data_IF_289895467027
#
_entry.id   IF_289895467027
#
_cell.length_a   1.000
_cell.length_b   1.000
_cell.length_c   1.000
_cell.angle_alpha   90.00
_cell.angle_beta   90.00
_cell.angle_gamma   90.00
#
_symmetry.space_group_name_H-M   'P 1'
#
loop_
_entity.id
_entity.type
_entity.pdbx_description
1 polymer ?
#
# COMPACT_ATOMS: atom_id res chain seq x y z
N UNK A 1 13.90 14.99 14.45
CA UNK A 1 14.03 16.09 13.70
C UNK A 1 12.48 16.37 14.07
N UNK A 2 12.07 17.59 13.94
CA UNK A 2 10.38 17.61 14.10
C UNK A 2 10.13 17.24 12.68
N UNK A 3 8.71 16.32 12.81
CA UNK A 3 7.62 15.85 11.99
C UNK A 3 6.54 16.61 12.32
N UNK A 4 6.42 17.47 10.23
CA UNK A 4 4.50 17.72 10.81
C UNK A 4 3.96 17.51 9.54
N UNK A 5 2.24 17.26 9.92
CA UNK A 5 1.46 16.68 8.58
C UNK A 5 0.86 18.10 7.84
N UNK A 6 0.70 18.09 7.17
CA UNK A 6 0.18 19.09 6.18
C UNK A 6 -1.13 18.52 5.50
N UNK A 7 -1.89 19.51 5.55
CA UNK A 7 -2.76 18.95 4.13
C UNK A 7 -3.50 20.18 2.84
N UNK A 8 -3.95 19.92 2.12
CA UNK A 8 -4.68 21.06 1.03
C UNK A 8 -5.48 21.00 1.51
N UNK A 9 -5.83 23.20 1.96
CA UNK A 9 -7.32 23.50 1.79
C UNK A 9 -7.67 23.67 0.99
N UNK A 10 -8.70 23.71 0.46
CA UNK A 10 -9.16 24.26 -0.98
C UNK A 10 -9.61 25.52 -1.02
N UNK A 11 -9.96 26.33 -0.24
CA UNK A 11 -10.44 27.63 0.07
C UNK A 11 -9.44 28.24 0.03
N UNK A 12 -8.34 28.23 1.30
CA UNK A 12 -7.38 28.48 1.46
C UNK A 12 -6.00 28.62 0.36
N UNK A 13 -6.32 27.74 -0.96
CA UNK A 13 -5.74 27.44 -2.08
C UNK A 13 -4.21 27.40 -1.50
N UNK A 14 -3.84 26.15 -0.47
CA UNK A 14 -2.49 26.05 0.08
C UNK A 14 -2.45 24.99 0.97
N UNK A 15 -1.49 24.81 1.42
CA UNK A 15 -1.34 23.51 2.22
C UNK A 15 -1.28 24.16 3.95
N UNK A 16 -2.00 23.80 4.82
CA UNK A 16 -2.20 23.97 6.03
C UNK A 16 -1.90 23.09 7.66
N UNK A 17 -1.52 23.35 8.37
CA UNK A 17 -1.26 22.44 9.52
C UNK A 17 -2.49 20.84 9.78
N UNK A 18 -2.02 19.80 9.85
CA UNK A 18 -3.54 19.00 10.47
C UNK A 18 -3.37 18.96 11.97
N UNK A 19 -4.50 19.36 12.63
CA UNK A 19 -4.95 19.10 14.21
C UNK A 19 -4.21 20.63 14.51
N UNK A 20 -3.81 21.00 13.78
CA UNK A 20 -3.45 22.55 14.84
C UNK A 20 -4.06 23.76 15.38
N UNK A 21 -4.17 24.00 16.59
CA UNK A 21 -4.96 24.84 17.22
C UNK A 21 -5.05 26.26 16.46
N UNK A 22 -4.36 26.88 15.89
CA UNK A 22 -4.20 28.04 15.63
C UNK A 22 -4.87 27.67 14.12
N UNK A 23 -4.85 27.19 13.03
CA UNK A 23 -5.14 26.63 11.91
C UNK A 23 -6.94 26.40 12.04
N UNK A 24 -6.79 25.77 12.94
CA UNK A 24 -8.57 25.26 13.56
C UNK A 24 -9.11 26.54 13.91
N UNK A 25 -8.95 27.59 14.69
CA UNK A 25 -9.66 28.83 14.99
C UNK A 25 -9.71 29.36 13.46
N UNK A 26 -8.16 29.76 13.03
CA UNK A 26 -8.56 30.46 11.80
C UNK A 26 -9.67 29.78 10.78
N UNK A 27 -9.94 28.41 10.25
CA UNK A 27 -10.71 28.40 9.42
C UNK A 27 -12.17 28.44 10.01
N UNK A 28 -12.07 28.32 11.52
CA UNK A 28 -13.52 28.46 12.19
C UNK A 28 -14.02 29.90 12.05
N UNK A 29 -13.23 31.02 12.17
CA UNK A 29 -13.01 32.21 12.29
C UNK A 29 -13.53 32.84 10.55
N UNK A 30 -12.79 32.35 9.55
CA UNK A 30 -13.27 32.17 8.27
C UNK A 30 -14.60 31.18 7.73
N UNK A 31 -14.87 30.55 8.22
CA UNK A 31 -16.51 30.22 8.50
C UNK A 31 -17.68 31.21 8.61
N UNK A 32 -17.34 31.35 9.90
CA UNK A 32 -18.12 32.36 10.56
C UNK A 32 -18.61 33.83 9.46
N UNK A 33 -17.12 34.40 9.21
CA UNK A 33 -17.17 35.48 7.86
C UNK A 33 -17.90 35.06 6.76
N UNK A 34 -17.61 33.82 5.96
CA UNK A 34 -18.25 34.17 4.89
C UNK A 34 -19.39 33.39 4.89
N UNK A 35 -19.93 32.78 5.97
CA UNK A 35 -21.32 32.15 5.79
C UNK A 35 -21.23 30.96 5.41
N UNK A 36 -22.23 29.76 5.77
CA UNK A 36 -22.23 28.06 5.53
C UNK A 36 -22.44 27.94 4.54
N UNK A 37 -23.34 28.55 3.56
CA UNK A 37 -23.92 28.34 2.59
C UNK A 37 -22.93 29.07 1.20
N UNK A 38 -22.00 29.92 1.71
CA UNK A 38 -21.05 30.07 0.70
C UNK A 38 -20.12 29.45 0.78
N UNK A 39 -19.58 29.19 1.85
CA UNK A 39 -18.78 27.90 2.50
C UNK A 39 -18.45 26.60 1.47
N UNK A 40 -19.91 25.97 1.60
CA UNK A 40 -19.76 24.83 0.95
C UNK A 40 -20.18 25.15 -0.47
N UNK A 41 -19.78 26.27 -0.98
CA UNK A 41 -19.55 26.34 -2.45
C UNK A 41 -18.46 26.17 -2.86
N UNK A 42 -17.33 26.04 -1.84
CA UNK A 42 -15.86 25.93 -1.91
C UNK A 42 -15.07 27.37 -2.42
N UNK A 43 -14.43 27.00 -3.53
CA UNK A 43 -13.19 28.06 -3.78
C UNK A 43 -13.78 28.97 -4.42
N UNK A 44 -13.71 30.84 -3.82
CA UNK A 44 -13.39 31.72 -4.66
C UNK A 44 -12.29 32.96 -4.65
N UNK A 45 -11.90 33.56 -5.00
CA UNK A 45 -10.77 35.00 -5.47
C UNK A 45 -11.20 35.31 -3.68
N UNK A 46 -12.64 35.63 -3.22
CA UNK A 46 -13.14 36.15 -2.46
C UNK A 46 -12.78 35.78 -0.64
N UNK A 47 -13.31 33.93 -1.08
CA UNK A 47 -12.72 33.27 0.13
C UNK A 47 -11.64 32.82 0.46
N UNK A 48 -10.77 32.83 -0.83
CA UNK A 48 -9.18 32.81 -0.45
C UNK A 48 -8.62 33.74 0.29
N UNK A 49 -9.13 34.98 0.09
CA UNK A 49 -8.56 36.17 0.47
C UNK A 49 -8.85 36.29 2.28
N UNK A 50 -10.30 35.90 2.74
CA UNK A 50 -10.85 36.18 3.72
C UNK A 50 -10.24 34.29 4.66
N UNK A 51 -9.78 33.09 3.94
CA UNK A 51 -9.28 32.19 4.74
C UNK A 51 -7.48 32.52 4.89
N UNK A 52 -6.96 32.82 4.27
CA UNK A 52 -5.73 33.49 3.85
C UNK A 52 -5.72 34.55 5.00
N UNK A 53 -6.37 35.85 5.24
CA UNK A 53 -6.23 36.52 6.22
C UNK A 53 -6.09 36.11 7.66
N UNK A 54 -7.88 35.34 7.78
CA UNK A 54 -8.00 34.36 9.06
C UNK A 54 -6.56 33.77 9.59
N UNK A 55 -6.31 33.01 8.83
CA UNK A 55 -4.84 32.14 8.60
C UNK A 55 -3.91 33.40 9.42
N UNK A 56 -3.72 33.94 9.23
CA UNK A 56 -2.14 35.70 9.23
C UNK A 56 -2.71 35.83 10.81
N UNK A 57 -3.86 36.34 10.56
CA UNK A 57 -4.41 37.29 12.14
C UNK A 57 -4.20 35.87 13.66
N UNK A 58 -4.41 34.91 13.38
CA UNK A 58 -4.59 34.01 14.26
C UNK A 58 -2.65 33.40 14.59
N UNK A 59 -1.64 33.73 13.53
CA UNK A 59 -0.64 33.16 13.37
C UNK A 59 -0.47 31.57 12.86
N UNK A 60 -1.45 31.06 11.94
CA UNK A 60 -1.49 29.91 11.49
C UNK A 60 -0.69 30.11 10.41
N UNK A 61 0.03 29.19 10.28
CA UNK A 61 1.28 28.31 9.51
C UNK A 61 -0.12 27.96 7.80
N UNK A 62 0.66 28.30 6.92
CA UNK A 62 0.19 27.93 5.78
C UNK A 62 1.34 27.67 4.49
N UNK A 63 1.43 27.36 3.66
CA UNK A 63 2.31 27.18 2.65
C UNK A 63 1.37 27.05 1.34
N UNK A 64 2.02 27.25 0.23
CA UNK A 64 1.73 27.21 -1.04
C UNK A 64 2.47 26.46 -1.99
N UNK A 65 3.73 25.91 -1.14
CA UNK A 65 4.54 25.18 -2.32
C UNK A 65 5.50 24.37 -0.69
N UNK A 66 5.52 22.89 -1.18
CA UNK A 66 6.47 22.11 -0.45
C UNK A 66 6.84 21.82 -1.15
N UNK A 67 8.24 21.87 0.21
CA UNK A 67 9.67 21.42 -1.12
C UNK A 67 10.29 20.25 0.00
N UNK A 68 11.07 19.15 0.00
CA UNK A 68 12.48 18.21 0.47
C UNK A 68 12.70 17.28 -0.77
N UNK A 69 13.36 16.13 -0.36
CA UNK A 69 13.51 14.87 -0.83
C UNK A 69 12.17 14.04 -1.01
N UNK A 70 12.21 13.36 -1.81
CA UNK A 70 10.84 12.78 -2.01
C UNK A 70 11.48 11.06 -0.93
N UNK A 71 11.31 10.89 -0.14
CA UNK A 71 11.56 10.03 1.12
C UNK A 71 10.46 8.97 1.42
N UNK A 72 9.18 9.07 1.22
CA UNK A 72 7.86 7.82 1.16
C UNK A 72 6.50 8.56 0.57
N UNK A 73 5.71 7.43 0.36
CA UNK A 73 4.60 7.89 -0.73
C UNK A 73 3.78 6.81 -0.01
N UNK A 74 2.83 7.18 0.91
CA UNK A 74 1.94 5.78 1.69
C UNK A 74 0.44 6.34 1.17
N UNK A 75 -0.70 4.84 1.19
CA UNK A 75 -1.83 5.16 1.78
C UNK A 75 -1.97 4.70 3.20
N UNK A 76 -2.95 5.95 3.68
CA UNK A 76 -3.20 5.63 4.91
C UNK A 76 -4.82 5.86 5.29
N UNK A 77 -5.72 5.01 6.35
CA UNK A 77 -6.27 5.56 6.70
C UNK A 77 -6.92 6.19 7.82
N UNK A 78 -7.51 7.02 8.15
CA UNK A 78 -8.41 7.72 9.02
C UNK A 78 -9.81 7.67 9.47
N UNK A 79 -9.90 7.43 10.86
CA UNK A 79 -10.92 7.35 10.94
C UNK A 79 -11.65 9.07 11.45
N UNK A 80 -12.67 9.42 10.64
CA UNK A 80 -13.62 10.69 11.44
C UNK A 80 -15.01 10.58 11.07
N UNK A 81 -15.75 10.95 12.46
CA UNK A 81 -17.38 11.02 12.36
C UNK A 81 -17.71 9.31 11.51
N UNK A 82 -17.26 8.44 12.51
CA UNK A 82 -17.05 6.82 12.48
C UNK A 82 -17.17 6.49 10.87
N UNK A 83 -16.98 6.97 9.80
CA UNK A 83 -16.32 6.41 8.51
C UNK A 83 -14.77 6.73 8.42
N UNK A 84 -14.14 5.79 7.44
CA UNK A 84 -12.94 5.45 7.26
C UNK A 84 -12.46 5.95 5.82
N UNK A 85 -11.54 7.30 5.62
CA UNK A 85 -11.13 7.90 4.66
C UNK A 85 -9.86 7.59 4.11
N UNK A 86 -9.53 6.95 3.03
CA UNK A 86 -8.24 6.85 2.66
C UNK A 86 -7.39 8.25 2.48
N UNK A 87 -6.38 8.66 2.35
CA UNK A 87 -5.79 9.37 2.71
C UNK A 87 -4.60 9.00 1.57
N UNK A 88 -3.80 9.08 0.77
CA UNK A 88 -2.68 9.68 0.34
C UNK A 88 -1.64 10.41 1.02
N UNK A 89 -0.75 9.62 1.73
CA UNK A 89 0.56 10.48 2.37
C UNK A 89 2.05 10.69 1.45
N UNK A 90 2.55 11.83 1.46
CA UNK A 90 3.79 12.10 0.68
C UNK A 90 4.79 12.59 1.72
N UNK A 91 5.68 11.88 2.02
CA UNK A 91 7.01 12.44 2.78
C UNK A 91 7.84 13.24 2.23
N UNK A 92 8.10 14.27 2.26
CA UNK A 92 9.40 14.82 2.35
C UNK A 92 10.19 15.23 3.38
N UNK A 93 11.51 14.94 2.89
CA UNK A 93 12.83 15.69 3.99
C UNK A 93 13.85 16.30 3.86
N UNK A 94 14.08 17.65 4.37
CA UNK A 94 14.78 18.39 4.43
C UNK A 94 15.49 18.75 5.36
N UNK A 95 16.23 19.75 5.50
CA UNK A 95 17.36 20.26 6.91
C UNK A 95 16.64 20.75 7.89
N UNK A 96 15.06 21.28 7.81
CA UNK A 96 13.84 21.88 8.56
C UNK A 96 13.14 20.39 9.50
N UNK A 97 13.07 19.57 8.67
CA UNK A 97 13.01 17.88 9.34
C UNK A 97 12.25 17.20 8.16
N UNK A 98 11.01 16.79 8.93
CA UNK A 98 9.92 15.76 7.83
C UNK A 98 8.59 16.90 7.86
N UNK A 99 8.16 16.57 6.83
CA UNK A 99 6.73 17.24 5.98
C UNK A 99 6.01 15.62 5.67
N UNK A 100 5.13 15.59 6.22
CA UNK A 100 4.22 14.87 5.45
C UNK A 100 2.58 15.20 4.82
N UNK A 101 2.64 15.61 3.58
CA UNK A 101 1.66 15.68 2.65
C UNK A 101 -0.03 15.12 2.89
N UNK A 102 -0.73 15.42 3.33
CA UNK A 102 -1.98 14.01 3.74
C UNK A 102 -3.10 14.51 2.88
N UNK A 103 -3.35 13.90 1.53
CA UNK A 103 -4.48 14.20 0.89
C UNK A 103 -5.23 13.74 0.73
N UNK A 104 -6.73 13.38 1.02
CA UNK A 104 -8.12 12.69 0.57
C UNK A 104 -7.78 11.65 -0.73
N UNK A 105 -8.04 10.60 -1.04
CA UNK A 105 -7.57 9.62 -2.06
C UNK A 105 -8.83 10.05 -3.00
N UNK A 106 -9.55 10.23 -2.64
CA UNK A 106 -10.91 10.43 -3.58
C UNK A 106 -10.74 12.08 -3.90
N UNK A 107 -9.75 12.65 -3.59
CA UNK A 107 -9.80 14.13 -4.26
C UNK A 107 -9.18 13.92 -5.71
N UNK A 108 -9.62 15.21 -6.31
CA UNK A 108 -8.90 15.20 -7.39
C UNK A 108 -7.10 15.51 -7.55
N UNK A 109 -6.79 16.24 -6.58
CA UNK A 109 -5.31 16.69 -6.29
C UNK A 109 -4.62 15.28 -6.11
N UNK A 110 -5.49 14.81 -5.47
CA UNK A 110 -4.53 13.34 -4.69
C UNK A 110 -4.28 12.52 -6.07
N UNK A 111 -5.29 12.15 -7.00
CA UNK A 111 -5.23 11.55 -8.24
C UNK A 111 -4.11 11.62 -9.34
N UNK A 112 -4.13 13.16 -9.77
CA UNK A 112 -3.20 14.08 -9.99
C UNK A 112 -1.73 13.62 -9.57
N UNK A 113 -1.61 14.44 -8.22
CA UNK A 113 -0.32 14.20 -7.73
C UNK A 113 0.39 12.58 -7.98
N UNK A 114 -0.72 11.67 -8.26
CA UNK A 114 -0.10 10.26 -7.90
C UNK A 114 0.19 9.86 -9.18
N UNK A 115 -0.26 10.31 -10.23
CA UNK A 115 0.15 9.88 -11.27
C UNK A 115 1.48 10.75 -12.27
N UNK A 116 2.40 12.08 -10.97
CA UNK A 116 3.01 12.95 -11.33
C UNK A 116 4.41 12.06 -9.98
N UNK A 117 3.71 11.23 -9.43
CA UNK A 117 4.86 10.63 -7.98
C UNK A 117 4.78 9.26 -8.99
N UNK A 118 4.14 8.92 -9.75
CA UNK A 118 4.70 7.38 -10.32
C UNK A 118 5.90 7.83 -11.27
N UNK A 119 5.80 8.96 -12.24
CA UNK A 119 7.04 9.50 -12.95
C UNK A 119 8.53 9.61 -11.74
N UNK A 120 8.29 10.50 -11.16
CA UNK A 120 8.97 11.45 -9.86
C UNK A 120 10.18 10.24 -9.04
N UNK A 121 8.75 8.38 -8.84
CA UNK A 121 9.48 7.48 -8.18
C UNK A 121 10.61 6.41 -8.91
N UNK A 122 10.45 6.72 -10.47
CA UNK A 122 11.32 6.21 -11.35
C UNK A 122 12.64 7.32 -11.22
N UNK A 123 12.24 8.14 -11.81
CA UNK A 123 13.58 9.72 -12.11
C UNK A 123 13.83 10.40 -11.19
N UNK A 124 13.08 10.99 -9.51
CA UNK A 124 13.42 11.52 -9.21
C UNK A 124 13.77 11.02 -7.47
N UNK A 125 13.46 9.69 -7.36
CA UNK A 125 12.90 8.98 -6.19
C UNK A 125 14.39 9.24 -5.25
N UNK A 126 14.26 10.15 -3.96
CA UNK A 126 15.08 10.45 -2.95
C UNK A 126 15.30 11.88 -3.28
N UNK A 127 15.39 12.48 -4.37
CA UNK A 127 15.71 13.64 -4.88
C UNK A 127 14.53 14.92 -4.42
N UNK A 128 15.17 16.09 -4.39
CA UNK A 128 14.33 16.85 -4.26
C UNK A 128 13.43 17.62 -5.03
N UNK A 129 12.25 17.35 -4.64
CA UNK A 129 10.71 17.88 -5.35
C UNK A 129 10.20 19.03 -4.52
N UNK A 130 9.45 19.72 -5.69
CA UNK A 130 8.60 20.30 -4.82
C UNK A 130 6.84 20.49 -5.24
N UNK A 131 6.38 20.36 -4.96
CA UNK A 131 4.86 20.39 -4.70
C UNK A 131 3.57 21.30 -4.68
N UNK A 132 3.11 21.62 -5.10
CA UNK A 132 2.47 22.73 -5.25
C UNK A 132 0.87 22.40 -5.80
N UNK A 133 0.19 23.27 -5.20
CA UNK A 133 -1.12 23.12 -5.42
C UNK A 133 -2.21 24.52 -5.69
N UNK A 134 -2.75 24.58 -6.72
CA UNK A 134 -3.70 25.68 -7.02
C UNK A 134 -4.94 25.11 -7.63
N UNK A 135 -5.59 26.47 -7.61
CA UNK A 135 -7.71 26.23 -8.23
C UNK A 135 -7.05 26.90 -9.62
N UNK A 136 -7.71 26.15 -10.23
CA UNK A 136 -7.98 26.73 -11.36
C UNK A 136 -9.57 26.50 -12.39
N UNK A 137 -9.51 28.06 -12.58
CA UNK A 137 -11.21 27.88 -13.44
C UNK A 137 -11.29 27.78 -14.26
N UNK A 138 -12.24 26.72 -14.83
CA UNK A 138 -12.39 26.07 -16.30
C UNK A 138 -14.04 25.91 -16.56
N UNK A 139 -14.31 26.40 -18.19
CA UNK A 139 -15.18 26.39 -18.34
C UNK A 139 -15.60 25.01 -19.05
N UNK A 140 -16.52 24.29 -18.82
CA UNK A 140 -17.40 23.07 -19.39
C UNK A 140 -18.95 23.47 -19.25
N UNK A 141 -19.80 23.29 -20.43
CA UNK A 141 -21.36 23.33 -20.78
C UNK A 141 -21.67 24.44 -20.38
N UNK A 142 -21.18 25.57 -20.48
CA UNK A 142 -21.81 26.93 -19.93
C UNK A 142 -21.58 27.06 -18.52
N UNK A 143 -20.87 26.97 -17.97
CA UNK A 143 -20.58 26.33 -16.44
C UNK A 143 -19.10 26.80 -16.03
N UNK A 144 -19.16 27.20 -14.71
CA UNK A 144 -17.56 27.41 -14.10
C UNK A 144 -17.51 26.29 -13.41
N UNK A 145 -16.33 25.57 -13.68
CA UNK A 145 -15.67 25.04 -12.40
C UNK A 145 -14.48 25.28 -11.90
N UNK A 146 -14.14 24.51 -10.73
CA UNK A 146 -12.78 24.83 -9.91
C UNK A 146 -11.46 23.31 -9.80
N UNK A 147 -11.15 23.29 -10.97
CA UNK A 147 -9.94 22.24 -10.93
C UNK A 147 -9.16 22.31 -9.96
N UNK A 148 -9.02 21.45 -9.02
CA UNK A 148 -7.84 21.61 -8.01
C UNK A 148 -6.36 20.90 -8.59
N UNK A 149 -5.56 21.64 -9.28
CA UNK A 149 -4.43 20.93 -9.93
C UNK A 149 -3.56 20.82 -8.74
N UNK A 150 -2.88 19.49 -9.03
CA UNK A 150 -1.32 19.10 -8.17
C UNK A 150 -0.36 19.75 -9.06
N UNK A 151 0.83 20.48 -9.17
CA UNK A 151 1.53 20.71 -9.77
C UNK A 151 3.23 20.07 -9.04
N UNK A 152 4.08 19.67 -9.61
CA UNK A 152 5.17 18.63 -8.69
C UNK A 152 6.46 19.22 -9.89
N UNK A 153 7.57 19.86 -9.33
CA UNK A 153 8.88 20.25 -9.87
C UNK A 153 9.92 19.07 -9.23
N UNK A 154 10.50 19.02 -10.53
CA UNK A 154 12.03 17.51 -10.12
C UNK A 154 13.39 19.10 -9.59
N UNK A 155 14.27 18.07 -9.37
CA UNK A 155 15.19 18.91 -8.67
C UNK A 155 15.96 19.74 -9.53
N UNK A 156 15.83 19.84 -11.40
CA UNK A 156 16.14 20.77 -12.13
C UNK A 156 14.91 21.91 -11.98
N UNK A 157 13.63 21.67 -11.11
CA UNK A 157 12.78 23.14 -11.64
C UNK A 157 11.89 22.81 -12.13
N UNK A 158 12.04 21.82 -13.62
CA UNK A 158 11.36 21.70 -14.20
C UNK A 158 9.58 20.16 -13.33
N UNK A 159 8.38 20.88 -14.36
CA UNK A 159 7.39 20.10 -14.28
C UNK A 159 7.71 18.55 -14.38
N UNK A 160 7.18 17.77 -13.39
CA UNK A 160 7.45 16.29 -13.40
C UNK A 160 6.00 15.86 -13.89
N UNK A 161 6.09 15.15 -15.35
CA UNK A 161 5.07 14.78 -16.00
C UNK A 161 4.11 13.73 -15.86
N UNK A 162 2.75 13.82 -15.85
CA UNK A 162 2.09 12.73 -15.85
C UNK A 162 2.40 11.75 -16.21
N UNK A 163 2.76 10.36 -15.67
CA UNK A 163 2.27 9.31 -15.95
C UNK A 163 1.31 8.84 -16.52
N UNK A 164 1.13 9.06 -18.50
CA UNK A 164 -0.20 8.68 -19.04
C UNK A 164 -1.21 7.44 -18.63
N UNK A 165 -2.37 7.42 -18.80
CA UNK A 165 -3.16 6.10 -18.96
C UNK A 165 -3.61 5.68 -17.36
N UNK A 166 -2.87 6.37 -16.62
CA UNK A 166 -3.76 6.05 -15.21
C UNK A 166 -5.65 6.35 -15.06
N UNK A 167 -6.05 7.48 -15.58
CA UNK A 167 -7.22 8.12 -15.86
C UNK A 167 -8.08 7.38 -16.67
N UNK A 168 -7.28 6.81 -17.64
CA UNK A 168 -8.13 5.61 -18.64
C UNK A 168 -8.45 4.69 -18.17
N UNK A 169 -7.45 3.94 -17.53
CA UNK A 169 -7.26 2.79 -16.75
C UNK A 169 -8.30 2.78 -15.59
N UNK A 170 -8.37 4.14 -14.90
CA UNK A 170 -9.89 4.18 -13.83
C UNK A 170 -11.28 3.96 -13.97
N UNK A 171 -11.21 4.63 -15.11
CA UNK A 171 -12.75 4.73 -16.00
C UNK A 171 -12.91 3.48 -16.63
N UNK A 172 -12.13 2.55 -17.32
CA UNK A 172 -12.21 1.60 -17.99
C UNK A 172 -12.85 0.28 -16.24
N UNK A 173 -11.94 0.61 -15.15
CA UNK A 173 -12.75 -0.08 -13.82
C UNK A 173 -13.87 0.29 -13.76
N UNK A 174 -14.16 1.71 -13.73
CA UNK A 174 -15.62 2.02 -13.39
C UNK A 174 -16.31 1.69 -13.82
N UNK A 175 -16.43 1.72 -15.39
CA UNK A 175 -17.33 1.34 -16.27
C UNK A 175 -17.93 -0.45 -15.68
N UNK A 176 -16.45 -1.10 -15.84
CA UNK A 176 -16.86 -2.51 -15.11
C UNK A 176 -17.24 -2.86 -14.09
N UNK A 177 -16.90 -1.92 -13.20
CA UNK A 177 -17.80 -1.71 -11.94
C UNK A 177 -19.27 -1.50 -11.94
N UNK A 178 -20.12 -0.80 -13.22
CA UNK A 178 -20.83 0.27 -12.56
C UNK A 178 -21.58 -0.81 -13.80
N UNK A 179 -21.17 -1.58 -15.04
CA UNK A 179 -21.69 -2.60 -16.16
C UNK A 179 -22.85 -3.62 -15.57
N UNK A 180 -22.65 -4.15 -14.26
CA UNK A 180 -23.66 -5.23 -13.80
C UNK A 180 -24.87 -4.55 -13.38
N UNK A 181 -24.73 -3.74 -12.68
CA UNK A 181 -25.88 -2.79 -11.99
C UNK A 181 -26.88 -2.02 -13.46
N UNK A 182 -26.40 -1.35 -14.45
CA UNK A 182 -26.73 -1.09 -15.65
C UNK A 182 -27.11 -2.07 -16.58
N UNK A 183 -26.73 -3.57 -16.39
CA UNK A 183 -27.77 -4.95 -17.41
C UNK A 183 -28.29 -4.75 -16.42
N UNK A 184 -28.81 -4.95 -15.07
CA UNK A 184 -29.78 -5.16 -14.06
C UNK A 184 -30.71 -3.99 -14.04
N UNK A 185 -30.64 -3.12 -15.08
CA UNK A 185 -31.92 -1.49 -15.02
C UNK A 185 -31.68 -0.93 -14.07
N UNK A 186 -31.02 -0.90 -13.17
CA UNK A 186 -30.42 0.44 -12.28
C UNK A 186 -29.84 1.60 -12.96
N UNK A 187 -31.15 2.79 -12.79
CA UNK A 187 -30.55 3.94 -12.90
C UNK A 187 -30.55 4.96 -12.34
N UNK A 188 -30.11 4.37 -10.88
CA UNK A 188 -30.08 5.15 -9.82
C UNK A 188 -28.68 6.33 -9.90
N UNK A 189 -28.63 7.71 -9.96
CA UNK A 189 -27.32 7.82 -10.51
C UNK A 189 -26.26 8.51 -8.72
N UNK A 190 -27.10 8.51 -7.66
CA UNK A 190 -26.12 8.28 -6.58
C UNK A 190 -25.89 7.10 -6.50
N UNK A 191 -26.22 6.11 -6.48
CA UNK A 191 -25.64 4.49 -6.62
C UNK A 191 -24.54 4.77 -7.81
N UNK A 192 -24.42 4.55 -8.74
CA UNK A 192 -23.73 4.74 -10.15
C UNK A 192 -22.59 5.70 -9.57
N UNK A 193 -22.78 6.66 -9.21
CA UNK A 193 -21.94 7.79 -8.65
C UNK A 193 -21.04 7.43 -7.85
N UNK A 194 -21.74 6.20 -6.74
CA UNK A 194 -20.98 5.90 -5.56
C UNK A 194 -19.66 4.70 -5.88
N UNK A 195 -20.05 3.86 -6.73
CA UNK A 195 -19.97 2.89 -7.10
C UNK A 195 -18.51 3.52 -7.63
N UNK A 196 -18.63 4.50 -8.90
CA UNK A 196 -18.22 4.98 -9.77
C UNK A 196 -16.54 6.06 -8.79
N UNK A 197 -16.62 6.33 -7.75
CA UNK A 197 -16.41 7.36 -6.70
C UNK A 197 -15.14 6.15 -6.09
N UNK A 198 -15.84 5.10 -5.41
CA UNK A 198 -15.10 4.16 -4.46
C UNK A 198 -14.24 3.23 -5.54
N UNK A 199 -14.60 2.88 -6.77
CA UNK A 199 -13.97 2.21 -7.83
C UNK A 199 -12.47 2.98 -8.19
N UNK A 200 -12.77 4.23 -8.63
CA UNK A 200 -11.46 5.54 -8.79
C UNK A 200 -10.46 5.31 -7.65
N UNK A 201 -11.47 5.63 -6.30
CA UNK A 201 -10.47 5.72 -5.01
C UNK A 201 -9.79 4.50 -4.40
N UNK A 202 -10.37 3.75 -5.37
CA UNK A 202 -9.81 2.10 -4.74
C UNK A 202 -8.53 1.79 -5.89
N UNK A 203 -8.60 2.46 -7.35
CA UNK A 203 -7.94 2.15 -8.11
C UNK A 203 -6.71 3.48 -8.14
N UNK A 204 -6.80 4.66 -7.43
CA UNK A 204 -5.45 5.27 -7.11
C UNK A 204 -4.58 4.75 -6.07
N UNK A 205 -5.94 4.56 -5.17
CA UNK A 205 -5.12 3.63 -3.76
C UNK A 205 -3.81 2.65 -4.33
N UNK A 206 -3.75 1.51 -4.61
CA UNK A 206 -3.59 0.78 -5.71
C UNK A 206 -2.05 0.87 -6.32
N UNK A 207 -2.13 2.07 -6.88
CA UNK A 207 -1.17 2.92 -7.37
C UNK A 207 -0.33 3.50 -6.72
N UNK A 208 -0.92 4.17 -5.57
CA UNK A 208 -0.03 4.49 -4.75
C UNK A 208 0.51 3.66 -3.63
N UNK A 209 0.13 2.49 -3.51
CA UNK A 209 0.95 1.32 -2.82
C UNK A 209 1.90 0.84 -3.32
N UNK A 210 2.02 0.63 -4.66
CA UNK A 210 2.81 0.22 -5.82
C UNK A 210 3.77 1.26 -5.80
N UNK A 211 3.72 2.63 -5.51
CA UNK A 211 4.81 3.31 -5.19
C UNK A 211 5.82 3.68 -4.10
N UNK A 212 4.51 3.35 -2.90
CA UNK A 212 5.34 2.96 -1.68
C UNK A 212 6.15 1.59 -1.80
N UNK A 213 5.84 0.89 -2.34
CA UNK A 213 6.84 -0.84 -2.24
C UNK A 213 8.31 -0.51 -3.38
N UNK A 214 7.95 0.51 -4.36
CA UNK A 214 9.06 1.10 -5.20
C UNK A 214 10.03 1.52 -4.56
N UNK A 215 9.89 3.04 -3.74
CA UNK A 215 10.14 3.44 -2.67
C UNK A 215 11.46 2.61 -1.65
N UNK A 216 10.51 1.77 -1.00
CA UNK A 216 11.36 0.59 -0.04
C UNK A 216 12.42 0.15 -1.19
N UNK A 217 12.03 -0.59 -2.31
CA UNK A 217 12.62 -1.60 -3.29
C UNK A 217 14.23 -0.68 -3.40
N UNK A 218 13.97 0.70 -3.62
CA UNK A 218 15.15 1.37 -4.14
C UNK A 218 15.86 1.75 -2.90
N UNK A 219 15.79 1.48 -1.48
CA UNK A 219 16.31 1.81 -0.26
C UNK A 219 16.30 3.48 -0.01
N UNK A 220 15.17 4.27 -0.52
CA UNK A 220 15.30 5.57 -0.44
C UNK A 220 14.42 5.84 1.12
N UNK A 221 13.01 4.62 1.17
CA UNK A 221 12.53 4.96 2.44
C UNK A 221 12.58 3.42 3.48
N UNK A 222 13.14 3.28 4.21
CA UNK A 222 13.43 2.41 5.21
C UNK A 222 12.16 1.49 5.45
N UNK A 223 12.39 -0.02 5.67
CA UNK A 223 11.33 -0.70 5.51
C UNK A 223 10.17 -0.78 6.28
N UNK A 224 10.93 -0.01 7.71
CA UNK A 224 10.22 0.43 8.77
C UNK A 224 9.40 1.53 8.91
N UNK A 225 9.64 2.30 7.80
CA UNK A 225 8.75 3.70 7.55
C UNK A 225 7.26 3.53 6.88
N UNK A 226 7.76 2.34 5.09
CA UNK A 226 6.41 1.98 4.53
C UNK A 226 5.80 1.42 5.31
N UNK A 227 6.21 0.94 6.64
CA UNK A 227 5.28 0.09 7.56
C UNK A 227 4.36 0.59 8.62
N UNK A 228 4.76 2.13 8.60
CA UNK A 228 4.10 2.91 9.48
C UNK A 228 2.22 2.80 9.53
N UNK A 229 2.19 2.25 8.53
CA UNK A 229 0.61 1.73 8.81
C UNK A 229 1.26 0.11 9.03
N UNK A 230 0.78 -0.20 10.27
CA UNK A 230 0.90 -1.29 10.88
C UNK A 230 0.48 -2.46 10.14
N UNK A 231 1.71 -3.29 9.56
CA UNK A 231 1.55 -4.36 8.46
C UNK A 231 0.22 -4.87 8.63
N UNK A 232 -0.77 -5.21 8.02
CA UNK A 232 -1.97 -5.60 7.61
C UNK A 232 -1.61 -7.13 8.43
N UNK A 233 -2.65 -7.61 9.50
CA UNK A 233 -1.97 -9.02 9.96
C UNK A 233 -2.71 -9.65 9.13
N UNK A 234 -1.50 -10.74 8.42
CA UNK A 234 -1.78 -11.93 7.24
C UNK A 234 -0.82 -12.94 7.51
N UNK A 235 -0.92 -14.01 7.20
CA UNK A 235 -0.07 -14.74 7.09
C UNK A 235 0.69 -14.41 5.48
N UNK A 236 1.85 -14.66 5.37
CA UNK A 236 2.93 -14.63 4.22
C UNK A 236 3.47 -15.19 3.84
N UNK A 237 4.02 -15.77 2.42
CA UNK A 237 5.28 -16.47 1.71
C UNK A 237 5.68 -15.84 0.68
N UNK A 238 7.38 -16.01 0.52
CA UNK A 238 7.58 -15.67 -0.79
C UNK A 238 8.39 -16.92 -1.00
N UNK A 239 7.89 -17.36 -2.55
CA UNK A 239 8.40 -18.05 -3.54
C UNK A 239 9.27 -17.83 -4.22
N UNK A 240 10.26 -18.73 -4.66
CA UNK A 240 11.09 -18.31 -6.26
C UNK A 240 11.00 -18.67 -6.79
N UNK A 241 10.48 -18.93 -8.36
CA UNK A 241 10.48 -19.92 -9.36
C UNK A 241 11.81 -20.58 -9.78
N UNK A 242 12.13 -21.28 -10.30
CA UNK A 242 13.42 -21.71 -11.53
C UNK A 242 14.21 -20.30 -12.34
N UNK A 243 12.92 -19.95 -12.73
CA UNK A 243 13.53 -18.89 -14.00
C UNK A 243 13.71 -17.54 -13.07
N UNK A 244 13.75 -17.56 -11.63
CA UNK A 244 14.37 -16.05 -10.99
C UNK A 244 12.93 -15.43 -10.28
N UNK A 245 11.84 -15.54 -10.97
CA UNK A 245 10.65 -14.90 -10.65
C UNK A 245 10.12 -15.18 -9.12
N UNK A 246 9.77 -13.83 -8.25
CA UNK A 246 9.04 -13.87 -7.18
C UNK A 246 7.56 -14.21 -7.32
N UNK A 247 7.05 -15.00 -6.04
CA UNK A 247 6.39 -15.20 -5.89
C UNK A 247 5.46 -14.62 -4.73
N UNK A 248 4.98 -13.96 -3.90
CA UNK A 248 4.62 -13.48 -2.91
C UNK A 248 3.56 -13.56 -2.29
N UNK A 249 2.86 -14.37 -1.35
CA UNK A 249 1.43 -15.01 -0.98
C UNK A 249 0.62 -13.67 0.14
N UNK A 250 0.27 -13.33 0.06
CA UNK A 250 -0.80 -13.10 1.64
C UNK A 250 -1.98 -13.64 1.50
N UNK A 251 -2.47 -14.63 2.90
CA UNK A 251 -3.69 -15.05 3.19
C UNK A 251 -4.06 -14.60 4.69
N UNK A 252 -5.56 -13.95 4.74
CA UNK A 252 -5.84 -13.58 5.98
C UNK A 252 -7.47 -14.38 6.07
N UNK A 253 -8.10 -14.57 7.33
CA UNK A 253 -9.73 -14.82 7.37
C UNK A 253 -10.69 -14.23 7.02
N UNK A 254 -11.37 -14.14 6.35
CA UNK A 254 -12.44 -13.87 6.29
C UNK A 254 -13.78 -14.94 5.75
N UNK A 255 -15.23 -14.45 6.61
CA UNK A 255 -16.19 -15.59 6.73
C UNK A 255 -16.06 -16.70 6.94
N UNK A 256 -15.14 -17.30 7.65
CA UNK A 256 -15.01 -18.61 7.87
C UNK A 256 -13.68 -19.18 6.57
N UNK A 257 -13.14 -18.25 5.26
CA UNK A 257 -12.46 -19.00 4.62
C UNK A 257 -11.17 -18.37 4.81
N UNK A 258 -10.07 -18.68 4.20
CA UNK A 258 -8.61 -17.98 4.12
C UNK A 258 -8.45 -17.62 2.63
N UNK A 259 -8.61 -16.14 2.41
CA UNK A 259 -8.71 -15.35 1.25
C UNK A 259 -7.26 -14.65 1.34
N UNK A 260 -7.05 -13.97 0.23
CA UNK A 260 -5.72 -13.23 -0.26
C UNK A 260 -5.00 -12.88 -1.49
N UNK A 261 -4.01 -12.97 -1.94
CA UNK A 261 -3.65 -12.62 -2.61
C UNK A 261 -1.99 -13.40 -3.64
N UNK A 262 -2.06 -13.26 -4.54
CA UNK A 262 -0.48 -13.95 -5.38
C UNK A 262 0.20 -12.69 -6.02
N UNK A 263 1.20 -12.06 -5.20
CA UNK A 263 1.68 -11.44 -6.23
C UNK A 263 2.87 -12.04 -7.13
N UNK A 264 3.15 -11.81 -8.14
CA UNK A 264 4.12 -12.18 -9.32
C UNK A 264 5.05 -10.85 -9.66
N UNK A 265 6.56 -11.22 -9.17
CA UNK A 265 7.68 -10.14 -9.11
C UNK A 265 8.35 -10.32 -10.23
N UNK A 266 8.35 -10.26 -11.78
CA UNK A 266 9.36 -10.31 -12.80
C UNK A 266 10.79 -9.64 -12.75
N UNK A 267 11.77 -10.36 -13.65
CA UNK A 267 13.10 -10.26 -13.03
C UNK A 267 13.51 -8.31 -13.67
N UNK A 268 12.64 -7.60 -14.03
CA UNK A 268 12.88 -5.97 -14.51
C UNK A 268 12.21 -5.62 -12.95
N UNK A 269 12.83 -4.59 -12.00
CA UNK A 269 12.31 -3.44 -11.44
C UNK A 269 11.07 -2.56 -11.77
N UNK A 270 10.01 -3.25 -10.89
CA UNK A 270 8.99 -2.18 -11.06
C UNK A 270 7.66 -3.01 -12.26
N UNK A 271 7.73 -4.22 -12.81
CA UNK A 271 6.69 -5.15 -13.04
C UNK A 271 6.07 -5.95 -11.89
N UNK A 272 5.00 -5.79 -11.24
CA UNK A 272 4.35 -6.81 -10.62
C UNK A 272 2.85 -7.08 -11.15
N UNK A 273 2.19 -7.76 -11.05
CA UNK A 273 1.22 -8.06 -10.90
C UNK A 273 0.50 -8.93 -10.24
N UNK A 274 -0.43 -8.60 -9.37
CA UNK A 274 -0.90 -9.46 -7.92
C UNK A 274 -2.57 -9.52 -8.61
N UNK A 275 -2.90 -11.40 -8.45
CA UNK A 275 -4.66 -11.69 -8.61
C UNK A 275 -4.71 -12.10 -7.05
N UNK A 276 -6.30 -12.15 -6.63
CA UNK A 276 -6.61 -13.03 -6.04
C UNK A 276 -6.57 -14.23 -5.53
N UNK A 277 -6.65 -14.27 -4.35
CA UNK A 277 -6.52 -15.81 -4.00
C UNK A 277 -7.85 -16.20 -2.80
N UNK A 278 -9.03 -17.30 -3.57
CA UNK A 278 -9.94 -18.16 -2.41
C UNK A 278 -9.44 -19.49 -2.48
N UNK A 279 -8.97 -19.72 -1.07
CA UNK A 279 -8.37 -21.05 -0.62
C UNK A 279 -9.86 -21.87 -0.11
N UNK A 280 -9.66 -23.11 -0.89
CA UNK A 280 -10.97 -24.37 -0.55
C UNK A 280 -9.87 -25.65 -0.12
N UNK A 281 -10.36 -26.59 0.76
CA UNK A 281 -10.34 -27.75 0.84
C UNK A 281 -9.56 -28.87 -0.85
N UNK A 282 -8.65 -29.08 -0.47
CA UNK A 282 -8.09 -29.52 -1.90
C UNK A 282 -7.82 -31.30 -1.86
N UNK A 283 -8.14 -31.80 -3.06
CA UNK A 283 -8.51 -33.19 -3.16
C UNK A 283 -7.45 -34.04 -2.46
N UNK A 284 -6.42 -33.55 -2.31
CA UNK A 284 -5.18 -34.55 -2.44
C UNK A 284 -4.69 -34.31 -0.20
N UNK A 285 -6.21 -33.23 0.47
CA UNK A 285 -5.86 -32.71 1.38
C UNK A 285 -4.90 -31.28 1.12
N UNK A 286 -4.98 -30.74 2.40
CA UNK A 286 -4.88 -29.24 2.52
C UNK A 286 -5.05 -28.11 1.82
N UNK A 287 -4.98 -26.83 1.37
CA UNK A 287 -6.20 -25.48 1.00
C UNK A 287 -5.60 -25.35 -0.50
N UNK A 288 -6.26 -24.71 -1.58
CA UNK A 288 -5.30 -25.03 -2.46
C UNK A 288 -6.10 -23.54 -2.93
N UNK A 289 -5.90 -22.91 -3.87
CA UNK A 289 -6.51 -21.48 -4.70
C UNK A 289 -6.05 -21.65 -6.18
N UNK A 290 -6.82 -20.70 -6.74
CA UNK A 290 -5.69 -20.62 -8.42
C UNK A 290 -5.95 -19.08 -8.66
N UNK A 291 -4.72 -18.93 -8.65
CA UNK A 291 -4.49 -17.72 -9.46
C UNK A 291 -4.21 -17.90 -10.80
N UNK A 292 -5.24 -16.34 -11.34
CA UNK A 292 -5.09 -16.38 -12.68
C UNK A 292 -4.33 -14.88 -13.09
N UNK A 293 -3.11 -14.73 -13.68
CA UNK A 293 -2.46 -13.68 -14.44
C UNK A 293 -2.52 -13.45 -16.00
N UNK A 294 -2.66 -12.57 -15.94
CA UNK A 294 -3.16 -11.53 -17.70
C UNK A 294 -2.32 -12.56 -18.73
N UNK A 295 -0.81 -12.67 -18.72
CA UNK A 295 -0.17 -13.57 -19.60
C UNK A 295 -0.67 -14.69 -20.13
N UNK A 296 -1.35 -15.65 -19.17
CA UNK A 296 -1.56 -16.98 -19.22
C UNK A 296 -0.87 -17.89 -18.19
N UNK A 297 -1.21 -19.34 -18.43
CA UNK A 297 -1.51 -20.67 -17.43
C UNK A 297 -2.23 -19.81 -16.25
N UNK A 298 -3.17 -20.55 -15.59
CA UNK A 298 -3.59 -21.24 -14.28
C UNK A 298 -2.69 -21.24 -13.29
N UNK A 299 -2.05 -21.13 -12.43
CA UNK A 299 -1.57 -21.21 -11.12
C UNK A 299 -2.37 -22.00 -10.00
N UNK A 300 -2.00 -23.26 -9.47
CA UNK A 300 -2.30 -23.32 -8.43
C UNK A 300 -1.50 -23.28 -6.99
N UNK A 301 -2.02 -22.48 -5.98
CA UNK A 301 -1.34 -22.22 -4.64
C UNK A 301 -1.73 -23.55 -3.91
N UNK A 302 -1.16 -24.07 -3.48
CA UNK A 302 -1.71 -25.16 -2.36
C UNK A 302 -0.76 -25.00 -0.91
N UNK A 303 -1.50 -25.19 -0.17
CA UNK A 303 -1.05 -24.79 1.52
C UNK A 303 -1.06 -26.14 2.17
N UNK A 304 -0.23 -27.10 2.75
CA UNK A 304 -0.13 -28.65 3.26
C UNK A 304 0.45 -28.60 4.63
N UNK A 305 0.42 -29.62 5.27
CA UNK A 305 0.98 -29.86 6.55
C UNK A 305 2.67 -30.28 6.34
N UNK A 306 4.18 -29.99 6.36
CA UNK A 306 5.08 -30.41 6.26
C UNK A 306 4.87 -31.66 7.65
N UNK A 307 5.48 -32.57 6.65
CA UNK A 307 5.75 -33.87 7.75
C UNK A 307 7.14 -33.25 8.93
N UNK A 308 6.38 -33.94 10.06
CA UNK A 308 7.16 -33.74 11.32
C UNK A 308 8.63 -34.78 10.96
N UNK A 309 9.71 -33.58 11.64
CA UNK A 309 10.98 -34.82 11.99
C UNK A 309 11.41 -34.37 13.53
N UNK A 310 12.00 -35.28 13.52
CA UNK A 310 12.73 -35.37 14.76
C UNK A 310 12.94 -34.20 16.18
N UNK A 311 13.54 -33.34 14.95
CA UNK A 311 14.26 -31.68 15.06
C UNK A 311 13.13 -30.66 14.93
N UNK A 312 11.81 -30.76 14.21
CA UNK A 312 11.50 -29.69 13.95
C UNK A 312 9.85 -30.30 13.89
N UNK A 313 9.29 -28.90 14.32
CA UNK A 313 7.34 -29.72 14.10
C UNK A 313 6.85 -29.33 12.86
N UNK A 314 5.75 -29.79 12.64
CA UNK A 314 4.82 -29.67 11.13
C UNK A 314 4.61 -27.87 11.23
N UNK A 315 5.06 -27.58 10.05
CA UNK A 315 5.10 -26.32 9.54
C UNK A 315 4.26 -26.62 8.36
N UNK A 316 3.40 -24.97 7.83
CA UNK A 316 2.83 -25.04 6.62
C UNK A 316 3.28 -24.68 5.45
N UNK A 317 3.90 -25.79 4.83
CA UNK A 317 4.05 -25.50 3.39
C UNK A 317 3.64 -25.11 2.08
N UNK A 318 3.74 -24.15 1.68
CA UNK A 318 2.95 -23.46 0.06
C UNK A 318 4.20 -23.84 -0.87
N UNK A 319 3.28 -24.25 -1.83
CA UNK A 319 3.50 -24.67 -3.23
C UNK A 319 2.53 -24.25 -4.56
N UNK A 320 3.57 -23.76 -5.08
CA UNK A 320 2.50 -22.95 -6.76
C UNK A 320 3.16 -24.59 -7.55
N UNK A 321 1.76 -24.45 -8.31
CA UNK A 321 2.08 -25.72 -9.82
C UNK A 321 1.63 -24.87 -10.44
N UNK A 322 2.33 -24.52 -12.06
CA UNK A 322 1.22 -24.43 -13.08
C UNK A 322 0.68 -25.35 -13.73
N UNK A 323 -0.68 -25.02 -13.75
CA UNK A 323 -1.81 -25.92 -14.58
C UNK A 323 -1.25 -25.80 -16.29
N UNK A 324 -1.11 -27.05 -16.52
CA UNK A 324 -1.38 -27.71 -18.02
C UNK A 324 -2.32 -28.64 -18.35
N UNK A 325 -1.79 -28.97 -19.83
CA UNK A 325 -2.43 -30.52 -20.47
C UNK A 325 -1.05 -31.10 -20.77
N UNK A 326 -1.29 -32.72 -20.99
CA UNK A 326 -0.48 -33.92 -21.24
C UNK A 326 -0.91 -33.77 -22.71
N UNK A 327 0.19 -34.34 -23.85
CA UNK A 327 -0.36 -34.82 -25.38
C UNK A 327 -1.85 -35.36 -25.22
N UNK A 328 -1.78 -36.38 -24.42
CA UNK A 328 -3.59 -36.74 -24.10
C UNK A 328 -4.72 -35.99 -23.60
N UNK A 329 -4.29 -34.81 -23.21
CA UNK A 329 -5.26 -33.85 -23.00
C UNK A 329 -5.22 -33.85 -21.46
N UNK A 330 -5.18 -34.29 -20.79
CA UNK A 330 -5.23 -34.59 -19.11
C UNK A 330 -4.68 -33.78 -18.43
N UNK A 331 -4.97 -33.37 -17.72
CA UNK A 331 -4.35 -31.81 -17.00
C UNK A 331 -3.55 -32.13 -15.89
N UNK A 332 -1.80 -31.40 -16.10
CA UNK A 332 -0.92 -31.61 -15.47
C UNK A 332 -0.84 -30.75 -14.62
N UNK A 333 -0.08 -31.07 -13.86
CA UNK A 333 0.25 -29.82 -12.63
C UNK A 333 1.92 -29.79 -11.96
N UNK A 334 2.70 -28.56 -13.02
CA UNK A 334 3.72 -28.72 -12.39
C UNK A 334 4.85 -27.94 -11.21
N UNK A 335 5.06 -28.67 -10.41
CA UNK A 335 6.01 -27.88 -9.50
C UNK A 335 6.92 -26.65 -10.08
N UNK A 336 6.95 -25.17 -10.00
CA UNK A 336 7.73 -24.08 -10.34
C UNK A 336 8.88 -23.76 -10.15
N UNK A 337 8.92 -24.26 -8.63
CA UNK A 337 9.97 -24.17 -7.49
C UNK A 337 10.45 -25.14 -6.97
N UNK A 338 12.09 -24.64 -6.78
CA UNK A 338 12.80 -25.96 -6.34
C UNK A 338 12.38 -26.27 -4.80
N UNK A 339 11.79 -25.33 -3.93
CA UNK A 339 11.99 -25.39 -2.75
C UNK A 339 10.77 -24.99 -1.94
N UNK A 340 9.89 -25.39 -1.63
CA UNK A 340 8.54 -25.10 -1.03
C UNK A 340 8.44 -23.62 -0.23
N UNK A 341 7.78 -22.87 -0.24
CA UNK A 341 7.82 -21.36 0.32
C UNK A 341 7.26 -22.20 1.83
N UNK A 342 7.10 -21.40 3.16
CA UNK A 342 6.90 -21.38 4.20
C UNK A 342 5.83 -20.20 4.65
N UNK A 343 4.36 -20.64 4.91
CA UNK A 343 3.70 -19.71 5.50
C UNK A 343 3.81 -19.16 6.72
N UNK A 344 3.87 -18.04 6.93
CA UNK A 344 4.08 -17.42 8.87
C UNK A 344 3.05 -16.46 8.60
N UNK A 345 3.31 -16.34 9.70
CA UNK A 345 2.58 -14.53 10.29
C UNK A 345 3.41 -13.65 10.08
N UNK A 346 2.78 -12.49 9.66
CA UNK A 346 3.88 -10.89 9.73
C UNK A 346 3.66 -10.61 10.88
N UNK A 347 4.76 -9.69 11.73
CA UNK A 347 4.91 -8.52 12.52
C UNK A 347 3.29 -8.57 12.97
N UNK A 348 2.27 -7.96 12.31
CA UNK A 348 1.32 -7.40 13.05
C UNK A 348 0.42 -8.65 13.00
N UNK A 349 0.01 -9.64 12.68
CA UNK A 349 -0.56 -10.66 13.03
C UNK A 349 0.20 -11.38 13.91
N UNK A 350 1.86 -11.98 14.46
CA UNK A 350 2.37 -12.41 15.72
C UNK A 350 1.75 -11.38 16.78
N UNK A 351 1.18 -10.35 16.97
CA UNK A 351 0.90 -9.43 18.18
C UNK A 351 -0.51 -9.80 18.67
N UNK A 352 -1.51 -10.38 17.52
CA UNK A 352 -2.77 -10.83 17.85
C UNK A 352 -2.76 -12.01 18.42
N UNK A 353 -3.02 -12.50 19.61
CA UNK A 353 -3.66 -13.94 20.46
C UNK A 353 -4.38 -14.38 19.32
N UNK A 354 -4.73 -15.34 19.29
CA UNK A 354 -5.69 -16.65 18.89
C UNK A 354 -5.80 -16.20 17.43
N UNK A 355 -5.23 -15.50 16.86
CA UNK A 355 -5.94 -15.01 15.50
C UNK A 355 -6.55 -15.47 14.85
N UNK A 356 -7.28 -15.29 13.54
CA UNK A 356 -8.70 -16.29 12.90
C UNK A 356 -7.73 -17.02 11.83
N UNK A 357 -6.69 -16.55 10.92
CA UNK A 357 -6.17 -16.89 10.19
C UNK A 357 -5.65 -18.36 11.24
N UNK A 358 -4.78 -18.73 12.19
CA UNK A 358 -3.97 -19.47 12.57
C UNK A 358 -4.72 -20.62 13.21
N UNK A 359 -6.40 -20.30 13.63
CA UNK A 359 -7.72 -20.99 13.63
C UNK A 359 -7.50 -21.57 13.01
N UNK A 360 -7.91 -21.36 11.41
CA UNK A 360 -8.22 -21.17 9.72
C UNK A 360 -7.37 -22.53 9.61
N UNK A 361 -5.65 -22.40 9.62
CA UNK A 361 -4.96 -23.25 9.60
C UNK A 361 -4.80 -24.23 10.34
N UNK A 362 -5.26 -24.30 11.80
CA UNK A 362 -5.02 -25.77 12.55
C UNK A 362 -6.56 -26.20 12.41
N UNK A 363 -7.13 -25.95 12.02
CA UNK A 363 -8.61 -26.63 11.56
C UNK A 363 -8.26 -27.38 10.19
N UNK A 364 -8.00 -26.61 9.08
CA UNK A 364 -7.51 -26.82 7.92
C UNK A 364 -6.63 -27.84 7.92
N UNK A 365 -5.15 -28.05 8.44
CA UNK A 365 -4.41 -28.82 8.00
C UNK A 365 -3.76 -29.14 9.31
N UNK A 366 -4.54 -29.22 10.51
CA UNK A 366 -3.93 -29.64 11.68
C UNK A 366 -2.25 -28.97 12.58
N UNK A 367 -2.11 -27.84 12.02
CA UNK A 367 -0.59 -27.21 12.14
C UNK A 367 -1.33 -26.38 13.99
N UNK A 368 -0.26 -26.00 14.67
CA UNK A 368 -0.94 -25.51 15.48
C UNK A 368 -0.27 -23.91 15.35
N UNK A 369 -1.12 -22.79 15.51
CA UNK A 369 -0.99 -21.22 15.38
C UNK A 369 0.35 -21.16 15.39
N UNK A 370 1.28 -21.54 16.41
CA UNK A 370 1.95 -21.17 17.31
C UNK A 370 3.56 -20.95 16.06
N UNK A 371 3.25 -22.27 15.29
CA UNK A 371 3.92 -22.95 14.04
C UNK A 371 4.35 -22.00 13.02
N UNK A 372 3.24 -20.76 12.86
CA UNK A 372 3.05 -19.80 12.27
C UNK A 372 3.81 -18.51 12.34
N UNK A 373 4.34 -18.47 13.55
CA UNK A 373 5.70 -17.17 13.80
C UNK A 373 6.73 -17.68 13.72
N UNK A 374 7.49 -16.88 13.16
CA UNK A 374 9.04 -16.94 12.61
C UNK A 374 9.77 -17.22 13.79
N UNK A 375 10.63 -18.16 14.23
CA UNK A 375 11.63 -18.59 14.88
C UNK A 375 12.89 -17.72 15.72
N UNK A 376 12.94 -17.14 16.50
CA UNK A 376 13.58 -15.96 16.93
C UNK A 376 15.15 -16.74 15.57
N UNK A 377 15.84 -15.36 15.61
CA UNK A 377 16.82 -15.82 15.10
C UNK A 377 18.19 -16.05 15.72
N UNK A 378 17.57 -16.51 17.23
CA UNK A 378 18.82 -16.38 17.74
C UNK A 378 18.52 -18.62 18.71
N UNK A 379 19.39 -19.27 17.86
CA UNK A 379 19.68 -20.25 18.28
C UNK A 379 20.11 -21.46 16.93
N UNK A 380 20.05 -21.17 15.86
CA UNK A 380 20.64 -21.94 14.64
C UNK A 380 22.48 -22.05 14.67
N UNK A 381 23.04 -21.35 15.46
CA UNK A 381 24.26 -20.94 15.54
C UNK A 381 25.63 -20.84 16.86
N UNK A 382 25.42 -21.71 17.55
CA UNK A 382 26.43 -22.06 17.97
C UNK A 382 26.82 -23.43 17.94
N UNK A 383 28.31 -23.26 17.03
CA UNK A 383 29.38 -24.23 17.01
C UNK A 383 29.53 -24.70 18.22
N UNK A 384 29.77 -25.67 18.90
CA UNK A 384 30.20 -26.36 20.30
C UNK A 384 31.72 -25.77 20.41
N UNK A 385 31.45 -25.01 21.48
CA UNK A 385 33.03 -24.33 21.37
C UNK A 385 33.90 -25.64 21.81
N UNK A 386 35.40 -25.47 20.73
CA UNK A 386 36.07 -26.34 21.34
C UNK A 386 36.85 -25.78 22.48
N UNK A 387 36.89 -27.00 23.21
CA UNK A 387 37.81 -26.59 25.00
C UNK A 387 38.76 -26.28 24.67
N UNK A 388 39.40 -25.31 24.85
CA UNK A 388 40.89 -24.66 25.10
C UNK A 388 41.71 -26.04 25.64
N UNK A 389 41.93 -27.09 25.14
CA UNK A 389 42.57 -27.72 26.13
C UNK A 389 44.40 -26.99 26.61
N UNK A 390 44.36 -26.58 28.15
CA UNK A 390 45.21 -25.97 28.72
C UNK A 390 46.41 -26.90 28.86
N UNK A 391 47.57 -26.30 27.65
CA UNK A 391 48.46 -26.79 27.26
C UNK A 391 49.54 -26.08 28.91
N UNK A 392 49.79 -26.49 30.23
CA UNK A 392 50.65 -25.90 30.87
C UNK A 392 52.31 -26.09 30.64
N UNK A 393 52.87 -24.82 30.62
CA UNK A 393 54.12 -24.58 30.49
C UNK A 393 54.57 -25.27 31.47
N UNK A 394 55.39 -26.60 31.57
CA UNK A 394 56.70 -26.57 32.49
C UNK A 394 57.78 -26.78 31.80
N UNK A 395 58.76 -25.38 32.45
CA UNK A 395 60.41 -25.40 32.00
C UNK A 395 60.52 -26.71 32.90
N UNK A 396 61.87 -26.85 32.04
CA UNK A 396 62.61 -27.40 32.47
C UNK A 396 63.84 -26.85 32.28
N UNK A 397 64.30 -27.05 33.67
CA UNK A 397 66.17 -26.29 33.92
C UNK A 397 66.82 -27.54 33.31
N UNK A 398 68.24 -26.98 32.37
CA UNK A 398 69.33 -27.05 32.46
C UNK A 398 69.86 -26.48 31.04
#
# INVERSE_FOLDING_TARGET
>A
MATRMMQRNNLADAFVLVNDEQTNAALKAAREQIGDAEWKKGYSPENKAIVRDALKEHGARYEQLLKGNLVGVQVAETQANGETFRKLRVTLENEAGRTILSADMGSEFAQRLITKLDTATREHAGGEISIGAFAKQTERDDRTFVDHVATMKGPDGQEVPATPGHFEKARERVEAAQKPMLDAGMKDRKILNQIAASTRESYFAEVAAGLSERLVEQGITPKTVANERGEFPALEAGIKDRDGTWHNMSAYEKDGHLVGTLQRRGGQPGEYEKVPLEFHPGELGGLQAEAQFTDGAPLLVSLSRSEPSETQPSKVDVRIFAKGQDLEGKDTLEQIHEHPGRLRANDALQKIPDHREGKAIEQALGVDPKMLNPVPAREAQRAPAKAQEKQHSQGVQL
#
